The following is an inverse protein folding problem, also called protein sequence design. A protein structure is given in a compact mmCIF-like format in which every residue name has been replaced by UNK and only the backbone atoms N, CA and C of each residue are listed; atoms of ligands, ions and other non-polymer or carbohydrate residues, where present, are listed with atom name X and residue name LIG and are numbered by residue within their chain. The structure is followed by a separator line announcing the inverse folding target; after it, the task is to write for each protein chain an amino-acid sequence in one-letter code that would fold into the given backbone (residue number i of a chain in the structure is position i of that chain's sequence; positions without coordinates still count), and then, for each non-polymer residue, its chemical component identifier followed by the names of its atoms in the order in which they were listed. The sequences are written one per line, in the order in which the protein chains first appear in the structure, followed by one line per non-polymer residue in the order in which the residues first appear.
data_IF_732129895655
#
_entry.id   IF_732129895655
#
_cell.length_a   1.000
_cell.length_b   1.000
_cell.length_c   1.000
_cell.angle_alpha   90.00
_cell.angle_beta   90.00
_cell.angle_gamma   90.00
#
_symmetry.space_group_name_H-M   'P 1'
#
loop_
_entity.id
_entity.type
_entity.pdbx_description
1 polymer ?
#
# COMPACT_ATOMS: atom_id res chain seq x y z
N UNK A 1 -2.52 65.75 8.86
CA UNK A 1 -0.72 65.14 8.24
C UNK A 1 -0.57 63.81 9.02
N UNK A 2 -0.85 62.89 7.78
CA UNK A 2 -1.66 61.28 7.99
C UNK A 2 0.33 60.75 8.19
N UNK A 3 0.57 60.20 8.97
CA UNK A 3 2.14 59.35 9.47
C UNK A 3 1.28 57.75 8.29
N UNK A 4 2.18 57.11 7.21
CA UNK A 4 1.68 55.91 6.40
C UNK A 4 1.98 54.78 6.66
N UNK A 5 1.39 53.57 6.43
CA UNK A 5 1.51 52.56 6.56
C UNK A 5 2.73 51.56 6.13
N UNK A 6 3.75 50.79 6.71
CA UNK A 6 4.16 49.79 6.20
C UNK A 6 4.10 48.38 6.50
N UNK A 7 3.03 47.83 6.34
CA UNK A 7 3.02 46.32 6.55
C UNK A 7 4.01 45.82 5.27
N UNK A 8 4.93 45.31 6.37
CA UNK A 8 6.19 44.03 5.91
C UNK A 8 5.39 42.56 5.81
N UNK A 9 4.57 42.18 4.88
CA UNK A 9 4.20 40.62 4.75
C UNK A 9 4.95 40.01 4.30
N UNK A 10 5.72 38.67 5.56
CA UNK A 10 6.90 38.06 5.28
C UNK A 10 6.09 36.95 4.64
N UNK A 11 6.12 36.56 3.24
CA UNK A 11 5.77 35.72 2.21
C UNK A 11 6.72 33.58 2.23
N UNK A 12 5.80 33.32 3.28
CA UNK A 12 5.24 32.38 3.42
C UNK A 12 6.22 31.14 2.52
N UNK A 13 7.15 30.71 2.94
CA UNK A 13 8.26 29.84 1.30
C UNK A 13 7.41 28.59 1.97
N UNK A 14 6.33 28.10 1.49
CA UNK A 14 6.08 26.97 1.48
C UNK A 14 6.92 25.59 0.76
N UNK A 15 7.75 25.26 1.56
CA UNK A 15 8.28 23.97 1.35
C UNK A 15 7.24 22.49 0.53
N UNK A 16 7.16 22.26 -0.09
CA UNK A 16 6.63 21.16 -0.75
C UNK A 16 7.71 20.00 -1.13
N UNK A 17 7.35 19.53 -0.18
CA UNK A 17 8.28 17.95 0.92
C UNK A 17 7.84 17.12 -0.74
N UNK A 18 8.50 16.00 -0.92
CA UNK A 18 8.63 14.70 -2.11
C UNK A 18 7.24 14.40 -1.38
N UNK A 19 6.52 13.82 -2.29
CA UNK A 19 5.31 13.15 -1.93
C UNK A 19 5.72 11.21 -1.91
N UNK A 20 5.39 10.51 -0.74
CA UNK A 20 6.25 9.04 -0.72
C UNK A 20 4.42 8.51 -0.47
N UNK A 21 4.79 7.16 -0.42
CA UNK A 21 3.18 6.69 -0.06
C UNK A 21 2.95 6.54 1.43
N UNK A 22 1.80 6.45 1.90
CA UNK A 22 1.53 6.84 3.02
C UNK A 22 2.37 6.38 3.84
N UNK A 23 3.40 6.72 4.84
CA UNK A 23 4.43 6.43 5.51
C UNK A 23 4.07 6.23 6.43
N UNK A 24 3.20 6.69 7.61
CA UNK A 24 2.49 6.44 9.13
C UNK A 24 1.91 5.31 9.41
N UNK A 25 1.03 4.19 8.01
CA UNK A 25 0.10 3.19 8.27
C UNK A 25 1.30 2.41 8.97
N UNK A 26 2.28 2.25 8.54
CA UNK A 26 3.30 1.43 8.93
C UNK A 26 3.84 1.33 10.20
N UNK A 27 3.65 2.48 10.69
CA UNK A 27 4.08 2.94 12.71
C UNK A 27 2.78 2.66 13.26
N UNK A 28 1.75 1.96 12.44
CA UNK A 28 0.47 1.95 13.72
C UNK A 28 0.25 0.71 13.88
N UNK A 29 -0.17 0.57 15.10
CA UNK A 29 -0.57 -1.01 14.77
C UNK A 29 -0.94 -1.74 14.02
N UNK A 30 -0.75 -3.24 14.30
CA UNK A 30 -1.66 -4.12 12.87
C UNK A 30 -2.19 -5.10 13.52
N UNK A 31 -3.98 -4.82 13.62
CA UNK A 31 -4.24 -5.81 13.79
C UNK A 31 -4.86 -7.01 12.72
N UNK A 32 -5.10 -8.73 13.36
CA UNK A 32 -5.16 -9.63 12.36
C UNK A 32 -5.91 -10.19 13.05
N UNK A 33 -7.44 -10.45 11.93
CA UNK A 33 -8.21 -11.52 12.25
C UNK A 33 -8.53 -12.12 11.75
N UNK A 34 -8.61 -13.47 12.09
CA UNK A 34 -9.03 -14.89 11.26
C UNK A 34 -9.82 -15.76 12.03
N UNK A 35 -10.15 -16.71 10.78
CA UNK A 35 -11.11 -17.87 11.60
C UNK A 35 -10.15 -19.19 12.36
N UNK A 36 -9.27 -19.27 12.25
CA UNK A 36 -7.99 -19.86 12.95
C UNK A 36 -6.66 -19.39 12.70
N UNK A 37 -5.23 -19.72 13.52
CA UNK A 37 -4.34 -19.72 13.56
C UNK A 37 -3.39 -20.84 14.00
N UNK A 38 -2.39 -20.62 13.29
CA UNK A 38 -1.16 -21.97 13.88
C UNK A 38 -0.10 -20.85 14.35
N UNK A 39 0.71 -20.17 15.30
CA UNK A 39 1.32 -20.17 15.49
C UNK A 39 2.64 -20.51 16.38
N UNK A 40 4.04 -20.36 16.43
CA UNK A 40 5.26 -20.16 17.05
C UNK A 40 5.42 -18.95 17.59
N UNK A 41 5.53 -18.81 19.00
CA UNK A 41 5.49 -17.42 19.72
C UNK A 41 7.06 -17.48 19.62
N UNK A 42 7.61 -16.94 18.92
CA UNK A 42 9.21 -17.14 18.73
C UNK A 42 9.86 -15.95 17.94
N UNK A 43 11.11 -15.61 18.42
CA UNK A 43 11.83 -14.18 17.42
C UNK A 43 11.86 -14.96 16.22
N UNK A 44 12.10 -15.89 15.60
CA UNK A 44 12.26 -16.37 14.20
C UNK A 44 10.86 -17.27 14.23
N UNK A 45 9.92 -17.39 13.46
CA UNK A 45 8.62 -17.94 13.63
C UNK A 45 8.11 -17.56 12.28
N UNK A 46 7.10 -18.49 11.66
CA UNK A 46 5.53 -18.07 11.18
C UNK A 46 4.55 -18.21 11.61
N UNK A 47 4.02 -17.14 11.61
CA UNK A 47 2.60 -17.17 11.97
C UNK A 47 1.68 -17.54 10.75
N UNK A 48 0.34 -18.90 10.78
CA UNK A 48 -0.07 -18.67 9.56
C UNK A 48 -1.96 -18.42 9.98
N UNK A 49 -2.21 -17.97 9.23
CA UNK A 49 -3.74 -17.72 9.64
C UNK A 49 -4.77 -18.16 8.59
N UNK A 50 -5.76 -18.26 8.81
CA UNK A 50 -6.56 -18.94 7.92
C UNK A 50 -7.83 -18.96 8.08
N UNK A 51 -8.57 -18.09 6.50
CA UNK A 51 -10.29 -17.92 6.89
C UNK A 51 -10.61 -16.86 7.22
N UNK A 52 -11.30 -16.32 6.15
CA UNK A 52 -11.47 -14.74 6.48
C UNK A 52 -10.90 -13.51 7.46
N UNK A 53 -9.45 -13.66 6.64
CA UNK A 53 -7.96 -12.70 7.36
C UNK A 53 -8.28 -11.91 6.84
N UNK A 54 -8.91 -10.71 8.21
CA UNK A 54 -8.34 -8.93 7.64
C UNK A 54 -7.64 -8.62 8.33
N UNK A 55 -6.96 -7.69 8.05
CA UNK A 55 -5.77 -6.89 8.69
C UNK A 55 -5.78 -5.39 8.52
N UNK A 56 -5.75 -4.70 9.62
CA UNK A 56 -5.70 -2.94 9.50
C UNK A 56 -4.75 -2.68 10.17
N UNK A 57 -4.21 -1.34 9.57
CA UNK A 57 -2.84 -0.76 10.27
C UNK A 57 -2.67 0.58 9.39
N UNK A 58 -3.61 1.63 10.26
CA UNK A 58 -3.80 3.03 9.96
C UNK A 58 -4.84 2.91 9.03
N UNK A 59 -4.68 3.39 7.95
CA UNK A 59 -5.86 3.46 6.77
C UNK A 59 -5.61 2.23 6.00
N UNK A 60 -4.28 1.47 6.37
CA UNK A 60 -4.70 -0.23 5.41
C UNK A 60 -5.66 -0.85 5.88
N UNK A 61 -6.41 -1.40 4.67
CA UNK A 61 -7.12 -2.55 5.38
C UNK A 61 -7.09 -3.87 3.89
N UNK A 62 -7.17 -5.11 4.99
CA UNK A 62 -6.50 -6.46 3.70
C UNK A 62 -7.52 -6.94 3.95
N UNK A 63 -8.37 -7.62 2.94
CA UNK A 63 -9.54 -8.88 3.34
C UNK A 63 -8.17 -10.22 2.27
N UNK A 64 -8.03 -11.47 2.99
CA UNK A 64 -7.90 -12.51 2.00
C UNK A 64 -8.11 -13.50 2.46
N UNK A 65 -7.88 -15.19 1.95
CA UNK A 65 -8.21 -16.48 2.56
C UNK A 65 -7.08 -16.84 3.49
N UNK A 66 -5.79 -16.16 3.39
CA UNK A 66 -4.75 -16.96 3.79
C UNK A 66 -3.80 -16.10 4.12
N UNK A 67 -3.32 -15.71 5.26
CA UNK A 67 -1.53 -14.91 5.76
C UNK A 67 -0.79 -15.72 6.32
N UNK A 68 0.48 -15.28 5.94
CA UNK A 68 1.45 -16.34 6.66
C UNK A 68 2.62 -14.89 7.09
N UNK A 69 2.56 -14.64 8.24
CA UNK A 69 3.78 -13.65 8.94
C UNK A 69 4.96 -14.26 9.35
N UNK A 70 6.22 -14.13 9.05
CA UNK A 70 7.62 -14.44 9.12
C UNK A 70 7.71 -12.98 10.03
N UNK A 71 8.30 -13.62 10.82
CA UNK A 71 9.59 -12.83 11.69
C UNK A 71 10.77 -13.27 12.14
N UNK A 72 11.81 -12.66 11.76
CA UNK A 72 13.22 -12.42 12.10
C UNK A 72 13.78 -11.55 12.87
N UNK A 73 14.15 -12.04 14.01
CA UNK A 73 14.72 -11.53 15.09
C UNK A 73 13.90 -10.42 15.80
N UNK A 74 12.41 -11.16 16.11
CA UNK A 74 11.38 -10.56 17.03
C UNK A 74 10.65 -9.53 15.97
N UNK A 75 11.22 -9.55 14.82
CA UNK A 75 10.48 -8.04 13.69
C UNK A 75 9.88 -8.87 12.43
N UNK A 76 9.10 -8.05 11.86
CA UNK A 76 8.09 -8.53 10.88
C UNK A 76 9.26 -8.69 9.60
N UNK A 77 9.43 -9.53 9.23
CA UNK A 77 10.08 -9.79 7.95
C UNK A 77 9.55 -9.87 6.56
N UNK A 78 8.79 -10.81 6.30
CA UNK A 78 7.87 -10.82 5.80
C UNK A 78 6.34 -11.46 5.90
N UNK A 79 5.42 -10.47 4.61
CA UNK A 79 3.71 -11.05 4.81
C UNK A 79 3.77 -11.70 3.83
N UNK A 80 3.24 -12.48 3.66
CA UNK A 80 2.45 -13.44 2.53
C UNK A 80 0.82 -13.73 2.77
N UNK A 81 -0.01 -12.82 1.48
CA UNK A 81 -1.30 -12.50 1.49
C UNK A 81 -1.68 -14.13 0.28
N UNK A 82 -2.59 -14.47 0.51
CA UNK A 82 -3.33 -15.31 -0.69
C UNK A 82 -4.60 -15.67 -0.71
N UNK A 83 -5.82 -15.44 -1.62
CA UNK A 83 -6.71 -15.26 -1.85
C UNK A 83 -7.61 -15.17 -3.08
N UNK A 84 -8.94 -15.44 -3.43
CA UNK A 84 -9.64 -15.46 -4.74
C UNK A 84 -10.66 -14.08 -4.66
N UNK A 85 -10.02 -13.23 -4.97
CA UNK A 85 -8.91 -12.30 -4.96
C UNK A 85 -8.48 -11.86 -3.47
N UNK A 86 -7.48 -11.90 -2.66
CA UNK A 86 -6.95 -11.04 -1.93
C UNK A 86 -7.01 -9.37 -2.23
N UNK A 87 -7.34 -8.75 -1.18
CA UNK A 87 -8.01 -7.42 -1.72
C UNK A 87 -7.15 -6.34 -0.20
N UNK A 88 -6.42 -4.99 -1.00
CA UNK A 88 -5.87 -4.30 -0.29
C UNK A 88 -6.61 -2.55 -0.60
N UNK A 89 -6.42 -1.72 0.49
CA UNK A 89 -6.99 -0.87 0.46
C UNK A 89 -6.07 0.45 1.37
N UNK A 90 -5.85 1.04 0.48
CA UNK A 90 -5.15 2.46 1.39
C UNK A 90 -5.62 3.76 1.35
N UNK A 91 -5.24 4.46 1.55
CA UNK A 91 -5.05 6.21 1.73
C UNK A 91 -3.73 6.55 1.39
N UNK A 92 -3.58 6.76 0.32
CA UNK A 92 -1.89 7.86 0.07
C UNK A 92 -1.41 8.53 0.49
N UNK A 93 -0.21 9.38 0.71
CA UNK A 93 0.00 10.25 1.59
C UNK A 93 -0.49 11.49 0.59
N UNK A 94 -1.11 11.85 -0.45
CA UNK A 94 -1.62 12.60 -1.25
C UNK A 94 -3.40 12.40 -0.93
N UNK A 95 -3.72 11.68 0.41
CA UNK A 95 -5.11 11.38 0.86
C UNK A 95 -6.23 10.85 -0.39
N UNK A 96 -5.44 10.15 -1.41
CA UNK A 96 -6.29 9.43 -2.57
C UNK A 96 -6.45 8.20 -2.25
N UNK A 97 -7.46 7.67 -2.42
CA UNK A 97 -7.82 6.32 -2.83
C UNK A 97 -6.87 5.11 -2.96
N UNK A 98 -6.47 3.98 -2.74
CA UNK A 98 -5.83 2.94 -3.59
C UNK A 98 -6.25 2.00 -3.17
N UNK A 99 -6.92 1.22 -4.47
CA UNK A 99 -7.25 -0.50 -3.99
C UNK A 99 -6.19 -1.28 -5.29
N UNK A 100 -5.90 -2.32 -4.56
CA UNK A 100 -5.28 -3.04 -5.47
C UNK A 100 -6.08 -4.53 -4.59
N UNK A 101 -6.03 -5.48 -6.26
CA UNK A 101 -6.81 -7.02 -5.70
C UNK A 101 -5.18 -8.12 -6.65
N UNK A 102 -4.78 -9.20 -6.00
CA UNK A 102 -4.38 -10.35 -6.75
C UNK A 102 -4.79 -11.65 -5.99
N UNK A 103 -4.60 -12.11 -6.71
CA UNK A 103 -4.76 -13.83 -6.22
C UNK A 103 -3.28 -14.05 -5.06
N UNK A 104 -2.09 -13.39 -5.23
CA UNK A 104 -1.11 -13.56 -4.12
C UNK A 104 -0.38 -12.45 -3.99
N UNK A 105 0.16 -11.92 -2.99
CA UNK A 105 0.96 -10.92 -2.03
C UNK A 105 1.75 -11.24 -1.44
N UNK A 106 2.59 -10.67 -1.70
CA UNK A 106 3.85 -11.43 -0.78
C UNK A 106 4.93 -9.60 -0.72
N UNK A 107 4.84 -8.93 0.68
CA UNK A 107 5.45 -7.93 0.94
C UNK A 107 7.00 -8.08 2.21
N UNK A 108 7.94 -8.10 1.67
CA UNK A 108 9.34 -7.95 2.16
C UNK A 108 9.71 -6.80 3.19
N UNK A 109 9.43 -6.82 4.13
CA UNK A 109 9.58 -5.33 4.89
C UNK A 109 10.61 -5.17 5.38
N UNK A 110 11.78 -5.88 5.12
CA UNK A 110 13.29 -5.55 4.85
C UNK A 110 13.75 -4.38 3.80
N UNK A 111 13.21 -5.11 2.70
CA UNK A 111 12.95 -4.51 1.47
C UNK A 111 12.28 -3.50 0.75
N UNK A 112 11.02 -2.96 1.52
CA UNK A 112 9.95 -2.34 1.49
C UNK A 112 9.35 -2.39 0.07
N UNK A 113 9.73 -3.89 -0.90
CA UNK A 113 8.99 -4.60 -2.04
C UNK A 113 8.06 -5.34 -1.49
N UNK A 114 6.30 -4.77 -2.22
CA UNK A 114 5.30 -5.63 -2.37
C UNK A 114 5.23 -6.56 -3.53
N UNK A 115 5.29 -7.62 -4.10
CA UNK A 115 5.29 -8.33 -5.18
C UNK A 115 3.84 -8.77 -5.18
N UNK A 116 3.11 -8.81 -6.07
CA UNK A 116 1.12 -8.66 -6.70
C UNK A 116 1.60 -9.77 -7.91
N UNK A 117 1.10 -11.01 -7.26
CA UNK A 117 0.38 -12.04 -8.97
C UNK A 117 -0.76 -12.82 -8.52
N UNK A 118 -0.58 -12.89 -9.94
CA UNK A 118 -2.28 -13.78 -10.57
C UNK A 118 -3.52 -12.40 -10.47
N UNK A 119 -3.88 -12.10 -11.75
CA UNK A 119 -4.84 -11.07 -12.07
C UNK A 119 -5.14 -9.51 -11.18
N UNK A 120 -3.87 -9.22 -11.25
CA UNK A 120 -3.37 -8.10 -10.37
C UNK A 120 -4.31 -6.70 -11.20
N UNK A 121 -4.82 -6.01 -10.19
CA UNK A 121 -5.39 -5.06 -10.47
C UNK A 121 -5.29 -3.69 -9.48
N UNK A 122 -4.75 -2.81 -9.64
CA UNK A 122 -4.47 -1.58 -8.64
C UNK A 122 -5.33 -0.26 -9.42
N UNK A 123 -5.66 0.23 -8.39
CA UNK A 123 -7.17 1.15 -8.97
C UNK A 123 -6.71 2.45 -7.86
N UNK A 124 -6.88 3.89 -8.83
CA UNK A 124 -7.03 4.83 -8.27
C UNK A 124 -7.48 6.53 -8.39
N UNK A 125 -7.60 6.89 -8.45
CA UNK A 125 -8.91 8.49 -8.59
C UNK A 125 -8.12 8.90 -10.34
N UNK A 126 -6.71 8.74 -10.44
CA UNK A 126 -6.35 8.90 -11.54
C UNK A 126 -6.50 7.74 -13.10
N UNK A 127 -6.70 6.58 -12.47
CA UNK A 127 -5.96 5.51 -13.31
C UNK A 127 -6.21 4.04 -12.63
N UNK A 128 -5.70 3.12 -13.74
CA UNK A 128 -5.34 1.94 -13.39
C UNK A 128 -4.55 1.12 -14.10
N UNK A 129 -3.91 0.02 -13.17
CA UNK A 129 -2.85 -0.72 -13.66
C UNK A 129 -3.36 -2.54 -13.37
N UNK A 130 -3.12 -3.07 -14.36
CA UNK A 130 -3.64 -3.98 -14.92
C UNK A 130 -2.01 -5.00 -15.31
N UNK A 131 -2.02 -6.43 -14.48
CA UNK A 131 -0.86 -7.67 -14.95
C UNK A 131 -0.99 -8.62 -14.36
N UNK A 132 -0.40 -9.47 -15.11
CA UNK A 132 0.18 -10.80 -13.56
C UNK A 132 0.81 -10.74 -12.63
N UNK A 133 2.12 -10.16 -13.14
CA UNK A 133 2.79 -9.39 -11.73
C UNK A 133 3.41 -8.50 -11.92
N UNK A 134 2.97 -7.71 -10.67
CA UNK A 134 3.38 -6.22 -10.68
C UNK A 134 4.06 -6.33 -9.03
N UNK A 135 5.16 -5.39 -9.18
CA UNK A 135 6.45 -5.05 -7.89
C UNK A 135 5.91 -3.64 -8.15
N UNK A 136 5.57 -3.71 -6.51
CA UNK A 136 5.69 -2.22 -6.14
C UNK A 136 6.52 -1.79 -4.96
N UNK A 137 7.75 -0.91 -4.96
CA UNK A 137 8.53 -0.41 -3.90
C UNK A 137 7.77 0.55 -2.99
N UNK A 138 7.55 0.65 -1.98
CA UNK A 138 6.59 1.46 -0.78
C UNK A 138 7.49 2.83 -0.45
N UNK A 139 8.33 2.80 -0.52
CA UNK A 139 9.73 3.72 -0.27
C UNK A 139 9.57 4.84 -1.17
N UNK A 140 9.76 4.00 -2.25
CA UNK A 140 9.84 5.23 -3.97
C UNK A 140 8.27 5.47 -4.46
N UNK A 141 7.58 4.65 -4.48
CA UNK A 141 6.36 4.90 -4.85
C UNK A 141 6.46 4.22 -6.38
N UNK A 142 7.63 3.41 -6.58
CA UNK A 142 7.35 3.22 -8.11
C UNK A 142 7.46 1.93 -8.76
N UNK A 143 6.22 1.53 -9.34
CA UNK A 143 6.01 -0.05 -9.96
C UNK A 143 6.39 -0.28 -11.17
N UNK A 144 6.92 -1.51 -11.11
CA UNK A 144 7.06 -2.19 -12.44
C UNK A 144 6.16 -3.52 -12.60
N UNK A 145 6.40 -3.57 -13.78
CA UNK A 145 5.19 -4.52 -13.82
C UNK A 145 6.47 -5.53 -15.95
N UNK A 146 5.71 -6.36 -15.69
CA UNK A 146 5.97 -6.99 -17.06
C UNK A 146 7.23 -7.86 -16.86
N UNK A 147 7.66 -8.44 -17.67
CA UNK A 147 9.40 -9.44 -18.18
C UNK A 147 9.02 -10.44 -17.40
N UNK A 148 7.58 -11.58 -17.60
CA UNK A 148 6.87 -13.28 -17.50
C UNK A 148 6.10 -13.40 -18.60
N UNK A 149 6.45 -12.27 -19.81
CA UNK A 149 5.81 -12.78 -21.07
C UNK A 149 4.24 -12.01 -21.30
N UNK A 150 4.08 -12.14 -20.00
CA UNK A 150 2.61 -11.50 -19.90
C UNK A 150 2.55 -9.99 -20.42
N UNK A 151 1.49 -9.26 -20.93
CA UNK A 151 0.86 -7.91 -21.36
C UNK A 151 0.59 -6.81 -19.80
N UNK A 152 1.54 -5.74 -19.61
CA UNK A 152 1.01 -4.76 -18.87
C UNK A 152 -0.06 -3.62 -19.49
N UNK A 153 -1.28 -3.50 -18.90
CA UNK A 153 -2.51 -2.28 -19.37
C UNK A 153 -2.38 -1.75 -17.89
N UNK A 154 -2.04 -0.06 -18.40
CA UNK A 154 -2.35 0.73 -18.13
C UNK A 154 -3.38 1.96 -18.41
N UNK A 155 -4.08 2.25 -17.68
CA UNK A 155 -5.19 3.72 -17.95
C UNK A 155 -4.95 4.56 -17.05
N UNK A 156 -4.71 6.06 -17.86
CA UNK A 156 -4.58 7.20 -16.92
C UNK A 156 -5.46 7.77 -17.47
N UNK A 157 -6.20 8.57 -16.33
CA UNK A 157 -7.37 9.65 -16.40
C UNK A 157 -6.85 11.07 -16.57
N UNK A 158 -7.09 11.64 -17.64
CA UNK A 158 -6.97 13.26 -17.72
C UNK A 158 -7.54 13.79 -15.82
N UNK A 159 -6.90 15.17 -15.95
CA UNK A 159 -6.60 15.65 -14.47
C UNK A 159 -8.20 16.49 -14.44
N UNK A 160 -8.72 16.17 -15.55
CA UNK A 160 -10.35 16.84 -15.73
C UNK A 160 -11.75 15.94 -16.76
N UNK A 161 -12.15 16.01 -15.71
CA UNK A 161 -13.79 16.04 -16.89
C UNK A 161 -14.62 17.05 -15.52
N UNK A 162 -15.32 17.86 -15.91
CA UNK A 162 -16.25 18.87 -14.70
C UNK A 162 -17.59 17.95 -14.09
N UNK A 163 -17.48 18.18 -13.16
CA UNK A 163 -18.79 17.76 -12.50
C UNK A 163 -19.82 18.26 -13.79
N UNK A 164 -20.96 17.73 -14.52
CA UNK A 164 -21.90 18.58 -15.12
C UNK A 164 -22.97 17.93 -13.72
#
# INVERSE_FOLDING_TARGET
MRPAATSLLILCLAATGPAFARSTDRSQPMDIDADSTDALLGDDAVTTMNGNVRIRQGTLEVDADRAEIHRAGGDISQIVLTGAPARLRQVSDTGEPMDARAQRVVYDRTSEIMVLTGAVLIEQPRGSVRGETLKYNLDTGRIEGGGDGQGISMRILPKTAPAN
#
